data_IF_703620400796
#
_entry.id   IF_703620400796
#
_cell.length_a   1.000
_cell.length_b   1.000
_cell.length_c   1.000
_cell.angle_alpha   90.00
_cell.angle_beta   90.00
_cell.angle_gamma   90.00
#
_symmetry.space_group_name_H-M   'P 1'
#
loop_
_entity.id
_entity.type
_entity.pdbx_description
1 polymer ?
#
# COMPACT_ATOMS: atom_id res chain seq x y z
N UNK A 1 -28.03 4.27 8.08
CA UNK A 1 -27.57 3.93 7.11
C UNK A 1 -26.73 2.10 7.39
N UNK A 2 -27.39 1.40 7.11
CA UNK A 2 -27.12 0.07 7.09
C UNK A 2 -25.45 0.39 6.96
N UNK A 3 -24.45 -0.17 7.49
CA UNK A 3 -22.67 -0.02 7.25
C UNK A 3 -22.94 -1.61 6.52
N UNK A 4 -22.69 -1.60 4.63
CA UNK A 4 -22.47 -2.78 4.49
C UNK A 4 -21.66 -3.32 4.81
N UNK A 5 -21.28 -4.59 5.02
CA UNK A 5 -20.05 -5.40 5.20
C UNK A 5 -19.16 -5.15 3.78
N UNK A 6 -18.22 -4.84 3.67
CA UNK A 6 -16.98 -5.02 2.86
C UNK A 6 -17.08 -6.33 2.22
N UNK A 7 -17.79 -6.28 1.16
CA UNK A 7 -17.07 -7.70 0.53
C UNK A 7 -15.84 -8.26 -0.48
N UNK A 8 -15.37 -8.95 0.40
CA UNK A 8 -13.76 -9.09 0.16
C UNK A 8 -13.40 -10.36 -0.57
N UNK A 9 -12.96 -10.31 -1.68
CA UNK A 9 -12.25 -11.49 -2.26
C UNK A 9 -11.15 -12.12 -1.56
N UNK A 10 -10.81 -13.56 -1.77
CA UNK A 10 -9.09 -13.83 -1.89
C UNK A 10 -8.70 -13.94 -2.87
N UNK A 11 -7.14 -13.42 -2.54
CA UNK A 11 -6.25 -13.15 -3.53
C UNK A 11 -5.79 -15.02 -3.86
N UNK A 12 -5.65 -14.46 -5.19
CA UNK A 12 -5.13 -15.64 -6.36
C UNK A 12 -3.93 -15.69 -6.95
N UNK A 13 -2.69 -15.20 -6.09
CA UNK A 13 -1.21 -14.49 -6.84
C UNK A 13 -0.50 -15.45 -7.53
N UNK A 14 0.16 -14.82 -8.57
CA UNK A 14 1.25 -16.18 -8.92
C UNK A 14 2.56 -15.64 -8.69
N UNK A 15 3.43 -17.01 -8.11
CA UNK A 15 4.62 -17.04 -7.64
C UNK A 15 5.34 -16.46 -9.18
N UNK A 16 6.20 -15.45 -8.66
CA UNK A 16 6.57 -14.60 -9.85
C UNK A 16 6.56 -13.16 -10.51
N UNK A 17 5.03 -13.20 -10.58
CA UNK A 17 4.25 -12.03 -10.65
C UNK A 17 5.02 -10.79 -9.64
N UNK A 18 5.05 -9.72 -10.54
CA UNK A 18 6.03 -8.61 -10.42
C UNK A 18 5.18 -7.59 -10.86
N UNK A 19 5.39 -6.08 -10.37
CA UNK A 19 4.63 -4.91 -10.53
C UNK A 19 5.61 -3.70 -10.89
N UNK A 20 5.86 -3.10 -11.07
CA UNK A 20 6.13 -1.67 -10.95
C UNK A 20 5.28 -0.54 -11.18
N UNK A 21 5.82 0.74 -9.91
CA UNK A 21 4.86 1.86 -10.10
C UNK A 21 5.77 2.99 -10.10
N UNK A 22 5.61 3.89 -11.25
CA UNK A 22 6.43 4.68 -11.22
C UNK A 22 5.91 6.18 -11.09
N UNK A 23 7.13 6.79 -9.79
CA UNK A 23 6.49 7.74 -9.52
C UNK A 23 6.65 9.19 -10.13
N UNK A 24 5.84 10.55 -10.62
CA UNK A 24 6.08 11.57 -11.06
C UNK A 24 6.02 12.59 -10.22
N UNK A 25 6.91 13.87 -10.12
CA UNK A 25 6.05 14.61 -9.31
C UNK A 25 6.15 16.11 -9.82
N UNK A 26 5.38 16.88 -10.08
CA UNK A 26 4.72 18.08 -11.25
C UNK A 26 5.54 17.62 -12.64
N UNK A 27 5.15 16.11 -13.01
CA UNK A 27 5.60 16.12 -14.25
C UNK A 27 6.82 15.29 -14.51
N UNK A 28 7.47 15.51 -13.57
CA UNK A 28 8.83 14.89 -13.89
C UNK A 28 9.32 13.69 -13.33
N UNK A 29 10.05 12.57 -13.76
CA UNK A 29 9.55 11.57 -13.24
C UNK A 29 10.84 11.29 -11.83
N UNK A 30 10.83 10.90 -10.81
CA UNK A 30 11.27 10.89 -9.22
C UNK A 30 11.44 9.11 -8.64
N UNK A 31 10.85 8.32 -9.42
CA UNK A 31 11.62 7.42 -8.95
C UNK A 31 10.29 6.13 -9.46
N UNK A 32 10.58 4.81 -8.15
CA UNK A 32 9.73 4.05 -8.37
C UNK A 32 9.45 3.25 -6.94
N UNK A 33 8.34 2.52 -6.89
CA UNK A 33 7.97 1.39 -6.07
C UNK A 33 7.85 0.14 -7.10
N UNK A 34 8.75 -1.32 -6.80
CA UNK A 34 8.23 -1.97 -7.52
C UNK A 34 8.20 -3.63 -6.15
N UNK A 35 7.07 -4.49 -6.36
CA UNK A 35 6.78 -5.41 -5.45
C UNK A 35 6.96 -6.74 -6.49
N UNK A 36 7.49 -7.53 -5.86
CA UNK A 36 7.55 -9.33 -6.48
C UNK A 36 7.00 -9.97 -5.57
N UNK A 37 5.96 -11.36 -6.25
CA UNK A 37 5.44 -12.63 -5.17
C UNK A 37 6.54 -13.21 -5.40
N UNK A 38 7.41 -13.62 -4.63
CA UNK A 38 8.73 -14.50 -4.44
C UNK A 38 8.44 -16.07 -3.93
N UNK A 39 7.17 -16.22 -3.29
CA UNK A 39 7.00 -17.62 -2.73
C UNK A 39 5.89 -17.30 -1.76
N UNK A 40 5.70 -18.79 -1.38
CA UNK A 40 4.55 -19.12 -0.33
C UNK A 40 5.29 -19.25 1.04
N UNK A 41 4.49 -19.43 2.05
CA UNK A 41 4.73 -19.58 3.67
C UNK A 41 3.65 -20.57 3.87
N UNK A 42 3.06 -21.74 3.74
CA UNK A 42 1.52 -22.52 3.93
C UNK A 42 0.70 -21.92 2.95
N UNK A 43 -0.34 -21.07 3.05
CA UNK A 43 -0.96 -20.28 2.24
C UNK A 43 -1.04 -18.88 2.55
N UNK A 44 0.18 -18.34 3.12
CA UNK A 44 0.51 -17.17 3.25
C UNK A 44 1.45 -16.77 2.06
N UNK A 45 1.67 -15.58 1.11
CA UNK A 45 2.21 -15.04 0.41
C UNK A 45 3.33 -14.24 0.66
N UNK A 46 4.61 -14.62 0.13
CA UNK A 46 5.82 -14.27 0.57
C UNK A 46 6.37 -12.75 -0.42
N UNK A 47 6.38 -11.63 -0.34
CA UNK A 47 6.29 -10.71 -1.16
C UNK A 47 7.95 -9.29 -0.86
N UNK A 48 8.39 -9.49 -2.19
CA UNK A 48 9.48 -8.51 -1.67
C UNK A 48 9.01 -7.10 -2.31
N UNK A 49 9.40 -5.90 -1.96
CA UNK A 49 9.17 -5.11 -2.65
C UNK A 49 10.12 -3.92 -2.16
N UNK A 50 10.64 -2.71 -3.29
CA UNK A 50 11.86 -2.39 -3.43
C UNK A 50 11.25 -1.05 -4.04
N UNK A 51 11.69 0.48 -3.01
CA UNK A 51 11.60 2.13 -3.48
C UNK A 51 12.81 2.54 -3.74
N UNK A 52 12.77 3.43 -4.54
CA UNK A 52 13.87 4.34 -5.11
C UNK A 52 12.87 5.54 -5.61
N UNK A 53 13.34 6.64 -4.79
CA UNK A 53 12.69 7.73 -4.85
C UNK A 53 13.97 8.69 -4.37
N UNK A 54 14.04 9.88 -5.81
CA UNK A 54 15.32 11.13 -5.94
C UNK A 54 14.26 12.21 -6.24
N UNK A 55 14.14 13.29 -4.90
CA UNK A 55 13.87 14.33 -5.33
C UNK A 55 14.68 15.69 -4.52
N UNK A 56 14.99 16.37 -5.08
CA UNK A 56 15.71 17.54 -4.64
C UNK A 56 16.60 17.94 -3.15
N UNK A 57 15.97 17.44 -2.51
CA UNK A 57 15.90 17.32 -1.05
C UNK A 57 15.78 15.97 -0.17
N UNK A 58 15.63 14.91 -0.70
CA UNK A 58 15.18 13.73 -0.89
C UNK A 58 15.83 12.40 -1.53
N UNK A 59 16.55 12.29 -1.15
CA UNK A 59 17.28 10.24 -1.82
C UNK A 59 16.20 9.45 -1.06
N UNK A 60 15.12 8.12 -1.33
CA UNK A 60 14.38 7.54 -0.54
C UNK A 60 15.01 5.91 -0.91
N UNK A 61 15.26 5.15 -0.31
CA UNK A 61 15.47 4.23 -1.04
C UNK A 61 15.21 3.69 0.00
N UNK A 62 14.07 2.06 -0.31
CA UNK A 62 13.78 0.92 0.82
C UNK A 62 13.87 -0.28 0.18
N UNK A 63 14.15 -1.29 0.71
CA UNK A 63 13.95 -2.95 0.73
C UNK A 63 13.57 -3.42 1.53
N UNK A 64 12.13 -4.13 1.33
CA UNK A 64 10.80 -4.35 2.14
C UNK A 64 10.48 -5.90 1.94
N UNK A 65 10.24 -6.32 2.84
CA UNK A 65 9.79 -8.03 3.14
C UNK A 65 8.47 -8.29 4.11
N UNK A 66 6.93 -8.35 3.61
CA UNK A 66 6.23 -8.97 4.02
C UNK A 66 5.29 -10.25 3.66
N UNK A 67 4.94 -10.56 4.48
CA UNK A 67 3.87 -12.07 4.65
C UNK A 67 2.64 -11.55 4.69
N UNK A 68 1.53 -12.21 3.65
CA UNK A 68 0.17 -11.43 3.71
C UNK A 68 -0.86 -12.88 3.81
N UNK A 69 -1.27 -13.04 4.27
CA UNK A 69 -2.88 -14.38 4.48
C UNK A 69 -3.61 -13.92 2.74
N UNK A 70 -4.27 -14.29 2.12
CA UNK A 70 -5.12 -14.78 0.93
C UNK A 70 -5.90 -13.87 1.01
N UNK A 71 -6.43 -13.02 2.14
CA UNK A 71 -7.54 -11.69 2.52
C UNK A 71 -6.57 -10.52 2.50
N UNK A 72 -4.92 -10.91 2.09
CA UNK A 72 -3.91 -9.52 2.29
C UNK A 72 -3.90 -8.90 3.44
N UNK A 73 -4.46 -9.49 4.69
CA UNK A 73 -3.96 -9.54 6.35
C UNK A 73 -2.00 -9.62 6.44
N UNK A 74 -2.09 -8.36 6.77
CA UNK A 74 -0.33 -8.51 7.01
C UNK A 74 0.18 -10.04 8.58
N UNK A 75 0.98 -10.83 8.01
CA UNK A 75 1.51 -11.61 8.82
C UNK A 75 2.69 -11.12 9.58
N UNK A 76 3.64 -10.61 8.66
CA UNK A 76 5.00 -10.04 9.15
C UNK A 76 5.42 -9.05 7.81
N UNK A 77 6.29 -8.17 8.26
CA UNK A 77 6.43 -6.81 7.77
C UNK A 77 7.77 -6.67 8.11
N UNK A 78 8.90 -6.16 7.42
CA UNK A 78 10.24 -6.04 7.79
C UNK A 78 10.48 -4.64 6.36
N UNK A 79 11.41 -4.00 6.93
CA UNK A 79 12.65 -2.92 5.87
C UNK A 79 13.79 -2.91 6.10
N UNK A 80 14.77 -1.99 5.47
CA UNK A 80 15.70 -1.98 5.82
C UNK A 80 15.56 -0.35 4.45
N UNK A 81 14.86 1.27 5.39
CA UNK A 81 15.49 2.29 4.13
C UNK A 81 16.87 3.24 5.10
N UNK A 82 17.16 3.56 3.67
CA UNK A 82 17.99 5.11 3.67
C UNK A 82 17.53 5.99 3.28
N UNK A 83 17.33 7.36 4.02
CA UNK A 83 17.16 8.47 3.59
C UNK A 83 17.79 9.55 3.61
N UNK A 84 18.15 9.98 2.57
CA UNK A 84 19.45 10.97 2.58
C UNK A 84 20.85 10.19 3.32
N UNK A 85 21.11 9.02 3.03
CA UNK A 85 21.81 8.07 3.38
C UNK A 85 22.06 7.80 4.98
N UNK A 86 21.01 8.59 5.62
CA UNK A 86 21.21 7.69 6.85
C UNK A 86 19.90 6.02 6.87
N UNK A 87 20.59 5.67 7.38
CA UNK A 87 19.87 3.61 7.86
C UNK A 87 18.83 4.03 8.56
N UNK A 88 17.76 3.40 8.56
CA UNK A 88 16.80 3.02 9.19
C UNK A 88 15.93 1.90 8.71
N UNK A 89 15.13 1.17 10.09
CA UNK A 89 14.92 -0.34 10.02
C UNK A 89 13.88 -0.38 10.38
N UNK A 90 12.99 -1.07 10.06
CA UNK A 90 11.14 -1.35 10.62
C UNK A 90 11.23 -3.01 10.83
N UNK A 91 10.42 -3.22 11.77
CA UNK A 91 10.15 -4.77 11.28
C UNK A 91 8.96 -4.69 12.62
N UNK A 92 7.84 -5.54 12.16
CA UNK A 92 6.55 -5.92 12.77
C UNK A 92 6.05 -7.01 12.61
N UNK A 93 5.39 -7.40 13.30
CA UNK A 93 5.06 -9.09 13.85
C UNK A 93 3.70 -8.55 14.23
N UNK A 94 2.60 -9.25 13.23
CA UNK A 94 1.26 -9.52 13.39
C UNK A 94 0.71 -10.45 14.04
N UNK A 95 -0.36 -10.29 15.00
CA UNK A 95 -0.91 -10.80 15.42
C UNK A 95 -2.13 -10.77 15.55
N UNK A 96 -3.42 -11.87 16.19
CA UNK A 96 -4.57 -11.23 16.13
C UNK A 96 -5.07 -10.08 17.13
N UNK A 97 -5.65 -9.13 15.91
CA UNK A 97 -5.30 -7.83 17.00
C UNK A 97 -4.66 -6.81 17.33
N UNK A 98 -3.02 -7.01 17.43
CA UNK A 98 -2.44 -6.37 17.22
C UNK A 98 -0.92 -6.53 16.47
N UNK A 99 -0.22 -5.65 16.56
CA UNK A 99 0.98 -5.52 15.58
C UNK A 99 2.21 -5.26 17.20
N UNK A 100 3.25 -5.85 16.94
CA UNK A 100 4.53 -5.77 17.74
C UNK A 100 5.09 -4.98 16.68
N UNK A 101 5.99 -4.01 16.87
CA UNK A 101 6.50 -2.88 15.97
C UNK A 101 8.03 -2.55 16.66
N UNK A 102 9.13 -2.41 16.28
CA UNK A 102 10.33 -2.04 16.30
C UNK A 102 11.40 -1.74 15.35
N UNK A 103 11.29 0.14 15.12
CA UNK A 103 11.92 0.62 14.48
C UNK A 103 13.24 1.07 14.98
N UNK A 104 14.00 1.41 14.13
CA UNK A 104 15.45 1.86 14.53
C UNK A 104 15.73 3.09 12.97
N UNK A 105 16.59 4.03 13.61
CA UNK A 105 16.87 5.67 13.17
C UNK A 105 18.13 6.22 13.66
N UNK A 106 19.34 5.81 13.00
CA UNK A 106 20.68 6.04 13.58
C UNK A 106 20.63 5.04 14.70
N UNK A 107 20.98 5.57 15.89
CA UNK A 107 21.12 5.06 17.66
C UNK A 107 19.70 5.18 18.71
N UNK A 108 18.75 5.40 17.95
CA UNK A 108 17.50 5.30 18.44
C UNK A 108 16.64 4.67 18.07
N UNK A 109 16.23 3.77 19.34
CA UNK A 109 15.05 2.87 18.72
C UNK A 109 14.14 2.93 19.53
N UNK A 110 12.98 2.44 18.55
CA UNK A 110 11.15 2.92 18.95
C UNK A 110 10.53 1.30 18.87
N UNK A 111 10.05 0.99 20.04
CA UNK A 111 9.18 -0.35 20.37
C UNK A 111 7.82 0.26 20.97
N UNK A 112 6.97 -0.41 19.88
CA UNK A 112 5.49 -0.45 20.54
C UNK A 112 4.72 -1.29 20.18
N UNK A 113 3.43 -1.64 20.80
CA UNK A 113 2.57 -2.52 20.73
C UNK A 113 1.57 -1.99 20.33
N UNK A 114 0.56 -2.04 19.24
CA UNK A 114 -0.68 -1.50 18.45
C UNK A 114 -1.39 -2.17 18.40
N UNK A 115 -2.40 -1.77 19.27
CA UNK A 115 -4.05 -2.35 18.65
C UNK A 115 -4.18 -2.36 17.13
N UNK A 116 -4.77 -3.27 16.53
CA UNK A 116 -5.56 -3.31 15.21
C UNK A 116 -6.69 -3.97 15.60
N UNK A 117 -7.76 -3.14 14.33
CA UNK A 117 -8.93 -4.16 14.09
C UNK A 117 -8.99 -5.18 13.53
N UNK A 118 -9.62 -6.25 13.46
CA UNK A 118 -10.38 -7.21 12.30
C UNK A 118 -9.90 -6.67 11.25
N UNK A 119 -8.92 -7.39 9.86
CA UNK A 119 -9.47 -7.19 8.83
C UNK A 119 -8.27 -6.04 8.09
N UNK A 120 -7.31 -5.25 9.27
CA UNK A 120 -6.21 -4.09 8.82
C UNK A 120 -5.20 -4.37 8.04
N UNK A 121 -5.23 -3.66 7.04
CA UNK A 121 -4.06 -3.84 6.21
C UNK A 121 -2.80 -2.77 6.03
N UNK A 122 -1.93 -3.62 5.89
CA UNK A 122 -0.66 -2.94 5.68
C UNK A 122 -0.59 -1.57 4.90
N UNK A 123 -0.49 -0.55 4.83
CA UNK A 123 -0.87 0.22 4.26
C UNK A 123 0.41 1.49 4.43
N UNK A 124 1.59 1.76 3.50
CA UNK A 124 2.74 2.85 3.78
C UNK A 124 2.58 3.79 2.31
N UNK A 125 2.78 5.07 2.65
CA UNK A 125 2.42 5.96 1.61
C UNK A 125 3.70 5.85 0.16
N UNK A 126 4.55 5.05 0.52
CA UNK A 126 5.77 4.71 -0.43
C UNK A 126 5.72 3.72 -1.19
N UNK A 127 4.59 2.55 -0.83
CA UNK A 127 5.22 1.47 -0.72
C UNK A 127 3.62 1.20 -1.57
N UNK A 128 3.53 1.59 -2.83
CA UNK A 128 1.91 1.42 -3.31
C UNK A 128 2.12 0.03 -4.28
N UNK A 129 2.83 -0.99 -3.96
CA UNK A 129 2.09 -2.20 -3.96
C UNK A 129 1.36 -2.56 -3.16
N UNK A 130 1.57 -2.12 -1.72
CA UNK A 130 0.82 -2.77 -0.54
C UNK A 130 -0.80 -2.15 -1.45
N UNK A 131 -1.00 -1.22 -1.89
CA UNK A 131 -2.36 -0.74 -2.13
C UNK A 131 -2.99 -1.22 -2.79
N UNK A 132 -1.66 -2.01 -4.06
CA UNK A 132 -2.25 -2.43 -5.24
C UNK A 132 -2.97 -3.99 -4.97
N UNK A 133 -1.86 -4.07 -3.83
CA UNK A 133 -2.71 -5.55 -3.33
C UNK A 133 -3.87 -5.57 -2.51
N UNK A 134 -4.42 -4.98 -1.62
CA UNK A 134 -5.38 -4.31 -1.34
C UNK A 134 -6.49 -4.30 -1.94
N UNK A 135 -5.97 -3.69 -3.46
CA UNK A 135 -7.63 -3.92 -4.21
C UNK A 135 -7.69 -4.64 -4.92
N UNK A 136 -6.62 -5.58 -5.06
CA UNK A 136 -7.29 -7.39 -5.53
C UNK A 136 -7.95 -7.78 -4.65
N UNK A 137 -8.09 -8.02 -3.72
CA UNK A 137 -9.28 -7.86 -2.82
C UNK A 137 -10.36 -7.73 -2.67
N UNK A 138 -10.56 -6.40 -3.15
CA UNK A 138 -11.86 -5.56 -3.27
C UNK A 138 -13.00 -5.87 -4.10
N UNK A 139 -14.45 -5.99 -4.30
CA UNK A 139 -15.52 -5.73 -4.80
C UNK A 139 -16.18 -4.33 -4.88
N UNK A 140 -15.44 -4.15 -6.16
CA UNK A 140 -15.85 -2.16 -5.87
C UNK A 140 -16.93 -2.09 -6.82
N UNK A 141 -17.75 -0.81 -6.74
CA UNK A 141 -19.21 -0.80 -7.28
C UNK A 141 -19.76 0.81 -6.75
N UNK A 142 -19.87 1.23 -8.39
CA UNK A 142 -19.71 2.61 -8.34
C UNK A 142 -21.35 3.10 -7.29
N UNK A 143 -21.09 4.29 -6.36
CA UNK A 143 -21.65 4.50 -5.19
C UNK A 143 -21.87 4.51 -4.07
N UNK A 144 -21.14 3.05 -4.00
CA UNK A 144 -20.44 2.63 -2.84
C UNK A 144 -18.93 3.03 -1.89
N UNK A 145 -19.61 3.22 0.20
CA UNK A 145 -18.67 3.78 0.49
C UNK A 145 -17.81 3.03 1.12
N UNK A 146 -16.65 2.60 1.78
CA UNK A 146 -15.97 1.55 2.31
C UNK A 146 -15.17 2.58 3.43
N UNK A 147 -15.06 1.26 4.24
CA UNK A 147 -14.53 2.11 5.81
C UNK A 147 -13.09 0.88 6.11
N UNK A 148 -11.64 1.66 5.52
CA UNK A 148 -11.14 0.41 5.19
C UNK A 148 -10.24 0.61 6.95
N UNK A 149 -9.68 -0.05 7.99
CA UNK A 149 -9.27 -0.15 8.97
C UNK A 149 -7.39 -0.77 8.14
N UNK A 150 -6.07 0.66 8.39
CA UNK A 150 -5.08 0.36 8.13
C UNK A 150 -4.11 0.76 9.28
N UNK A 151 -3.03 0.16 8.88
CA UNK A 151 -1.54 0.33 9.92
C UNK A 151 -0.17 0.66 9.10
N UNK A 152 0.01 2.13 8.94
CA UNK A 152 0.89 2.29 8.70
C UNK A 152 2.43 2.38 9.50
N UNK A 153 3.68 1.74 9.18
CA UNK A 153 4.20 1.36 9.93
C UNK A 153 5.17 2.42 9.89
N UNK A 154 5.28 2.87 8.68
CA UNK A 154 6.60 4.11 9.20
C UNK A 154 5.95 5.74 10.35
N UNK A 155 5.02 5.78 10.09
CA UNK A 155 4.36 6.76 11.37
C UNK A 155 4.26 5.99 13.02
N UNK A 156 4.16 4.30 13.02
CA UNK A 156 3.58 3.38 13.91
C UNK A 156 1.67 3.57 14.04
N UNK A 157 1.47 3.86 13.12
CA UNK A 157 -0.10 3.73 13.17
C UNK A 157 -1.00 3.33 12.55
N UNK A 158 -1.94 2.82 14.03
CA UNK A 158 -3.07 2.60 13.24
C UNK A 158 -4.62 3.67 12.88
N UNK A 159 -5.00 3.54 11.65
CA UNK A 159 -6.23 4.61 11.50
C UNK A 159 -7.75 3.68 10.74
N UNK A 160 -8.56 4.18 10.67
CA UNK A 160 -9.05 4.05 9.60
C UNK A 160 -9.32 5.22 8.10
N UNK A 161 -9.66 4.83 7.15
CA UNK A 161 -9.40 5.33 5.97
C UNK A 161 -10.87 5.69 5.49
N UNK A 162 -11.60 6.55 4.98
CA UNK A 162 -12.60 6.18 3.80
C UNK A 162 -12.62 6.28 2.80
N UNK A 163 -12.82 5.87 1.59
CA UNK A 163 -12.70 5.82 0.45
C UNK A 163 -14.60 5.68 -0.15
N UNK A 164 -14.51 6.47 -1.16
CA UNK A 164 -15.95 6.63 -1.86
C UNK A 164 -15.50 6.08 -3.48
N UNK A 165 -16.25 5.22 -3.95
CA UNK A 165 -16.47 4.87 -4.94
C UNK A 165 -17.38 5.80 -6.50
N UNK A 166 -16.65 6.60 -6.96
CA UNK A 166 -17.21 7.25 -7.67
C UNK A 166 -17.20 6.91 -9.51
N UNK A 167 -17.74 7.32 -10.34
CA UNK A 167 -18.54 6.86 -11.80
C UNK A 167 -16.60 6.32 -12.55
N UNK A 168 -17.24 5.43 -13.72
CA UNK A 168 -15.90 4.77 -14.33
C UNK A 168 -15.41 6.30 -15.23
N UNK A 169 -14.04 6.06 -14.89
CA UNK A 169 -12.71 6.93 -15.78
C UNK A 169 -12.11 6.25 -17.06
N UNK A 170 -11.78 6.76 -17.96
CA UNK A 170 -11.09 5.94 -18.85
C UNK A 170 -9.48 6.68 -18.72
N UNK A 171 -8.83 5.80 -18.22
CA UNK A 171 -7.27 5.71 -17.61
C UNK A 171 -6.63 5.27 -18.70
N UNK A 172 -6.24 5.59 -19.28
CA UNK A 172 -4.88 4.74 -20.37
C UNK A 172 -5.20 3.68 -20.85
N UNK A 173 -6.05 3.92 -21.34
CA UNK A 173 -7.03 2.45 -22.35
C UNK A 173 -8.19 1.81 -21.43
N UNK A 174 -7.87 1.87 -20.22
CA UNK A 174 -9.44 1.18 -19.22
C UNK A 174 -9.67 1.59 -18.66
N UNK A 175 -11.01 1.35 -18.51
CA UNK A 175 -11.98 1.92 -18.03
C UNK A 175 -12.11 1.36 -16.08
N UNK A 176 -11.60 2.56 -15.63
CA UNK A 176 -11.31 2.58 -14.23
C UNK A 176 -12.26 2.95 -13.26
N UNK A 177 -12.32 2.21 -12.04
CA UNK A 177 -13.31 2.61 -10.71
C UNK A 177 -12.36 3.96 -10.47
N UNK A 178 -13.03 5.30 -10.01
CA UNK A 178 -12.22 6.73 -9.78
C UNK A 178 -13.02 6.22 -8.02
N UNK A 179 -11.55 6.54 -7.23
CA UNK A 179 -11.40 6.15 -5.77
C UNK A 179 -11.75 7.59 -5.49
N UNK A 180 -12.09 8.12 -4.69
CA UNK A 180 -11.73 9.54 -3.56
C UNK A 180 -11.56 8.71 -2.25
N UNK A 181 -10.27 8.90 -1.94
CA UNK A 181 -9.92 9.21 -0.35
C UNK A 181 -9.76 10.73 0.05
N UNK A 182 -10.69 11.03 0.50
CA UNK A 182 -10.72 12.51 0.78
C UNK A 182 -10.26 12.78 1.62
N UNK A 183 -9.71 12.35 3.09
CA UNK A 183 -9.17 12.39 4.15
C UNK A 183 -7.70 12.52 3.64
N UNK A 184 -6.94 11.59 2.59
CA UNK A 184 -5.75 11.29 2.29
C UNK A 184 -5.51 12.55 1.32
N UNK A 185 -6.35 13.13 0.42
CA UNK A 185 -6.32 14.03 -0.60
C UNK A 185 -5.96 13.57 -2.14
N UNK A 186 -5.82 12.11 -2.59
CA UNK A 186 -5.80 11.84 -3.54
C UNK A 186 -6.93 10.77 -4.25
N UNK A 187 -7.04 10.90 -5.46
CA UNK A 187 -7.76 9.75 -6.43
C UNK A 187 -6.79 8.57 -6.68
N UNK A 188 -7.20 7.54 -6.58
CA UNK A 188 -7.05 6.43 -6.93
C UNK A 188 -7.85 5.91 -8.39
N UNK A 189 -7.52 4.94 -9.47
CA UNK A 189 -8.12 4.35 -10.60
C UNK A 189 -7.58 3.07 -10.45
N UNK A 190 -8.45 2.56 -10.50
CA UNK A 190 -8.83 0.41 -10.20
C UNK A 190 -9.15 0.17 -11.24
N UNK A 191 -9.00 -0.83 -12.04
CA UNK A 191 -9.16 -1.76 -13.66
C UNK A 191 -9.42 -2.90 -13.02
N UNK A 192 -10.62 -3.91 -12.69
CA UNK A 192 -10.60 -5.38 -12.57
C UNK A 192 -9.78 -5.66 -11.19
N UNK A 193 -9.98 -5.19 -10.27
CA UNK A 193 -8.61 -4.74 -8.85
C UNK A 193 -6.78 -4.21 -9.02
N UNK A 194 -7.08 -4.00 -10.29
CA UNK A 194 -5.36 -3.78 -10.58
C UNK A 194 -5.38 -2.04 -10.51
N UNK A 195 -4.53 -1.63 -9.69
CA UNK A 195 -4.65 -0.42 -9.43
C UNK A 195 -3.42 0.55 -10.83
N UNK A 196 -4.50 1.16 -11.40
CA UNK A 196 -4.11 1.57 -12.91
C UNK A 196 -2.69 3.35 -12.54
N UNK A 197 -3.18 4.00 -11.60
CA UNK A 197 -3.09 5.20 -11.50
C UNK A 197 -3.74 5.72 -9.69
N UNK A 198 -2.53 6.45 -9.37
CA UNK A 198 -2.84 6.93 -7.87
C UNK A 198 -2.43 8.54 -8.62
N UNK A 199 -3.48 9.67 -8.20
CA UNK A 199 -2.81 11.10 -8.01
C UNK A 199 -3.29 12.11 -7.00
N UNK A 200 -2.52 12.85 -6.64
CA UNK A 200 -2.67 14.03 -5.51
C UNK A 200 -4.18 14.93 -6.29
N UNK A 201 -4.97 15.23 -5.67
CA UNK A 201 -5.86 16.15 -5.96
C UNK A 201 -5.47 17.39 -6.75
N UNK A 202 -4.20 18.18 -6.11
CA UNK A 202 -3.94 19.07 -6.65
C UNK A 202 -2.85 18.89 -8.14
N UNK A 203 -2.81 17.65 -8.32
CA UNK A 203 -1.61 16.72 -9.16
C UNK A 203 -0.21 16.93 -9.07
N UNK A 204 0.07 17.03 -8.01
CA UNK A 204 1.31 17.10 -8.12
C UNK A 204 2.19 16.18 -8.04
N UNK A 205 1.71 14.83 -7.32
CA UNK A 205 2.38 13.77 -7.22
C UNK A 205 1.59 13.01 -7.99
N UNK A 206 2.02 11.88 -9.39
CA UNK A 206 0.97 10.95 -10.14
C UNK A 206 1.80 9.81 -10.23
N UNK A 207 1.23 8.64 -9.47
CA UNK A 207 1.70 7.64 -9.45
C UNK A 207 1.43 6.40 -11.06
N UNK A 208 1.84 5.85 -11.77
CA UNK A 208 1.32 4.94 -12.75
C UNK A 208 2.13 3.44 -12.37
N UNK A 209 1.18 3.01 -13.04
CA UNK A 209 1.21 1.30 -13.38
C UNK A 209 2.50 1.42 -14.73
N UNK A 210 3.60 1.30 -14.56
CA UNK A 210 4.63 0.74 -15.59
C UNK A 210 4.13 -0.16 -16.35
N UNK A 211 4.05 -0.10 -17.43
CA UNK A 211 3.61 -1.42 -18.81
C UNK A 211 4.92 -1.44 -19.55
#
# INVERSE_FOLDING_TARGET
SEEKETKTKELDLEIGEEYTYEFYSNGSYIGYNKYKVVGKEGENYLIESEVNISQANIDLKIDAKYTITKECIPVHYEFVAYVNNEKQTVSCEFTEGNVHEVATKGDQKFERDIKLEEGTYLLDNNMIGQWALMFKTMELKTGDSYVIPMFAAQPMKALKIEMKVGEIEKIEGYDCYKLDFIELGYYIYVSDGELIKMETKDKTLIIVLKR
#
